data_IF_137193129777
#
_entry.id   IF_137193129777
#
_cell.length_a   1.000
_cell.length_b   1.000
_cell.length_c   1.000
_cell.angle_alpha   90.00
_cell.angle_beta   90.00
_cell.angle_gamma   90.00
#
_symmetry.space_group_name_H-M   'P 1'
#
loop_
_entity.id
_entity.type
_entity.pdbx_description
1 polymer ?
#
# COMPACT_ATOMS: atom_id res chain seq x y z
N UNK A 1 -4.60 -62.27 12.13
CA UNK A 1 -4.05 -63.36 10.81
C UNK A 1 -5.11 -62.94 9.81
N UNK A 2 -4.52 -62.87 8.47
CA UNK A 2 -2.97 -62.38 8.33
C UNK A 2 -3.06 -60.99 6.69
N UNK A 3 -2.46 -60.49 6.62
CA UNK A 3 -1.62 -59.45 5.46
C UNK A 3 -2.20 -60.28 4.42
N UNK A 4 -2.30 -60.12 3.19
CA UNK A 4 -1.67 -60.16 1.84
C UNK A 4 -1.31 -58.92 0.88
N UNK A 5 -0.20 -58.94 0.85
CA UNK A 5 0.68 -58.20 0.07
C UNK A 5 1.52 -58.46 -1.09
N UNK A 6 2.00 -58.14 -2.08
CA UNK A 6 2.73 -58.34 -3.50
C UNK A 6 2.28 -58.49 -4.64
N UNK A 7 2.81 -57.80 -5.53
CA UNK A 7 4.32 -57.40 -5.93
C UNK A 7 3.91 -55.60 -7.27
N UNK A 8 5.22 -55.13 -7.01
CA UNK A 8 5.71 -53.87 -8.07
C UNK A 8 6.56 -54.87 -8.87
N UNK A 9 6.61 -55.05 -10.04
CA UNK A 9 7.58 -54.06 -10.81
C UNK A 9 7.42 -54.88 -12.42
N UNK A 10 8.41 -53.62 -13.31
CA UNK A 10 8.80 -53.90 -14.50
C UNK A 10 8.37 -54.65 -15.73
N UNK A 11 8.50 -54.15 -16.74
CA UNK A 11 9.31 -53.16 -17.72
C UNK A 11 8.71 -53.31 -19.53
N UNK A 12 8.71 -51.82 -19.89
CA UNK A 12 9.38 -51.62 -21.35
C UNK A 12 8.89 -52.34 -22.21
N UNK A 13 7.86 -51.74 -23.21
CA UNK A 13 8.78 -51.67 -24.60
C UNK A 13 7.39 -50.70 -25.67
N UNK A 14 7.58 -49.48 -26.21
CA UNK A 14 7.51 -49.14 -28.07
C UNK A 14 6.10 -49.60 -28.09
N UNK A 15 5.56 -48.50 -28.70
CA UNK A 15 5.64 -48.00 -30.16
C UNK A 15 4.41 -48.75 -30.78
N UNK A 16 3.58 -47.69 -31.50
CA UNK A 16 3.06 -47.05 -32.61
C UNK A 16 1.76 -46.31 -33.07
N UNK A 17 1.97 -45.42 -33.50
CA UNK A 17 0.77 -44.84 -34.31
C UNK A 17 0.22 -43.62 -33.63
N UNK A 18 0.24 -42.16 -33.54
CA UNK A 18 -0.13 -41.63 -34.27
C UNK A 18 -0.13 -39.66 -34.51
N UNK A 19 0.37 -39.20 -35.77
CA UNK A 19 0.47 -38.37 -35.59
C UNK A 19 -0.80 -37.41 -35.89
N UNK A 20 -1.38 -37.16 -34.62
CA UNK A 20 -3.00 -36.08 -34.43
C UNK A 20 -1.29 -34.62 -35.26
N UNK A 21 -1.51 -34.02 -35.92
CA UNK A 21 -1.12 -32.15 -36.24
C UNK A 21 -2.23 -31.60 -35.32
N UNK A 22 -1.20 -30.92 -34.11
CA UNK A 22 -2.75 -30.19 -33.15
C UNK A 22 -1.50 -28.87 -34.10
N UNK A 23 -3.01 -28.18 -34.80
CA UNK A 23 -2.94 -27.14 -35.44
C UNK A 23 -2.60 -25.88 -34.21
N UNK A 24 -1.30 -25.01 -33.58
CA UNK A 24 -1.96 -24.11 -32.68
C UNK A 24 -2.22 -23.00 -33.10
N UNK A 25 -3.75 -22.62 -32.88
CA UNK A 25 -4.00 -21.52 -32.99
C UNK A 25 -3.25 -20.21 -31.74
N UNK A 26 -1.99 -20.16 -32.28
CA UNK A 26 -1.54 -18.92 -31.51
C UNK A 26 -2.49 -17.51 -32.13
N UNK A 27 -3.31 -17.43 -31.11
CA UNK A 27 -3.60 -16.23 -30.57
C UNK A 27 -2.87 -15.38 -30.02
N UNK A 28 -1.97 -14.65 -31.07
CA UNK A 28 -0.77 -13.43 -30.29
C UNK A 28 -2.07 -12.37 -30.17
N UNK A 29 -1.87 -12.38 -28.67
CA UNK A 29 -2.88 -11.32 -27.59
C UNK A 29 -1.88 -9.86 -28.88
N UNK A 30 -3.14 -9.40 -29.04
CA UNK A 30 -2.88 -7.91 -29.91
C UNK A 30 -2.53 -6.95 -28.76
N UNK A 31 -1.22 -6.99 -28.66
CA UNK A 31 -0.91 -5.60 -27.75
C UNK A 31 -1.10 -4.66 -27.98
N UNK A 32 -2.21 -4.27 -27.16
CA UNK A 32 -2.83 -3.24 -27.65
C UNK A 32 -1.87 -2.04 -26.69
N UNK A 33 -1.42 -1.25 -27.76
CA UNK A 33 -0.52 0.10 -27.96
C UNK A 33 -1.43 0.50 -26.52
N UNK A 34 -0.48 0.93 -25.22
CA UNK A 34 -0.70 1.88 -24.19
C UNK A 34 -1.62 3.15 -24.94
N UNK A 35 -2.75 3.51 -24.35
CA UNK A 35 -3.67 4.34 -24.80
C UNK A 35 -3.08 5.24 -24.63
N UNK A 36 -2.50 6.71 -25.29
CA UNK A 36 -1.73 7.85 -24.86
C UNK A 36 -2.61 8.62 -23.96
N UNK A 37 -2.12 8.82 -22.64
CA UNK A 37 -2.92 9.48 -21.48
C UNK A 37 -2.63 11.01 -21.72
N UNK A 38 -3.39 11.91 -21.79
CA UNK A 38 -3.36 13.18 -21.44
C UNK A 38 -2.91 13.95 -20.14
N UNK A 39 -2.55 14.59 -20.07
CA UNK A 39 -2.76 15.77 -18.55
C UNK A 39 -4.22 15.68 -18.56
N UNK A 40 -4.97 16.65 -19.35
CA UNK A 40 -6.27 16.72 -19.06
C UNK A 40 -7.09 15.77 -18.18
N UNK A 41 -6.76 14.63 -19.17
CA UNK A 41 -7.65 13.43 -18.51
C UNK A 41 -7.45 12.80 -17.03
N UNK A 42 -5.99 12.95 -16.91
CA UNK A 42 -5.63 12.91 -15.71
C UNK A 42 -6.51 14.06 -14.52
N UNK A 43 -5.95 15.18 -14.59
CA UNK A 43 -6.75 16.50 -13.85
C UNK A 43 -8.59 16.19 -13.88
N UNK A 44 -9.10 15.41 -15.62
CA UNK A 44 -10.40 15.33 -15.17
C UNK A 44 -10.51 14.26 -14.02
N UNK A 45 -9.76 12.98 -13.79
CA UNK A 45 -10.18 12.31 -12.79
C UNK A 45 -10.01 12.90 -11.77
N UNK A 46 -8.80 13.42 -11.33
CA UNK A 46 -8.54 14.01 -10.60
C UNK A 46 -9.57 14.64 -9.90
N UNK A 47 -10.29 15.21 -10.50
CA UNK A 47 -10.96 16.48 -10.53
C UNK A 47 -12.28 15.66 -9.82
N UNK A 48 -12.97 14.78 -10.57
CA UNK A 48 -14.07 13.70 -9.90
C UNK A 48 -13.81 12.91 -8.97
N UNK A 49 -12.40 12.50 -7.97
CA UNK A 49 -11.91 12.08 -7.18
C UNK A 49 -12.37 13.26 -6.05
N UNK A 50 -11.71 14.13 -6.53
CA UNK A 50 -12.04 14.90 -5.33
C UNK A 50 -13.27 15.39 -4.98
N UNK A 51 -14.26 15.27 -6.04
CA UNK A 51 -15.31 15.83 -5.96
C UNK A 51 -16.35 14.66 -5.27
N UNK A 52 -15.74 13.44 -5.03
CA UNK A 52 -16.34 12.67 -4.40
C UNK A 52 -16.06 12.48 -2.90
N UNK A 53 -14.84 12.97 -2.68
CA UNK A 53 -14.30 13.00 -1.62
C UNK A 53 -14.68 14.34 -0.85
N UNK A 54 -14.96 15.49 -1.20
CA UNK A 54 -15.98 16.31 -0.74
C UNK A 54 -17.10 15.87 -0.47
N UNK A 55 -18.32 15.31 -1.38
CA UNK A 55 -19.62 14.62 -1.07
C UNK A 55 -19.77 13.62 -0.26
N UNK A 56 -18.48 12.81 0.52
CA UNK A 56 -19.06 11.83 1.18
C UNK A 56 -17.88 12.25 2.41
N UNK A 57 -17.89 13.53 2.44
CA UNK A 57 -17.17 13.62 4.00
C UNK A 57 -17.98 13.48 5.05
N UNK A 58 -17.96 13.01 6.23
CA UNK A 58 -18.47 12.93 7.61
C UNK A 58 -18.45 14.09 8.07
N UNK A 59 -19.78 14.46 8.66
CA UNK A 59 -19.93 15.65 9.19
C UNK A 59 -19.03 16.24 10.71
N UNK A 60 -18.29 15.31 10.93
CA UNK A 60 -16.98 15.55 11.86
C UNK A 60 -15.90 15.67 11.31
N UNK A 61 -15.98 15.43 9.81
CA UNK A 61 -14.12 15.80 8.92
C UNK A 61 -13.70 14.45 8.70
N UNK A 62 -14.27 13.64 8.89
CA UNK A 62 -13.44 12.10 9.03
C UNK A 62 -14.12 11.72 7.36
N UNK A 63 -13.44 10.78 7.15
CA UNK A 63 -14.18 9.49 5.70
C UNK A 63 -14.47 8.16 6.43
N UNK A 64 -15.43 7.46 5.93
CA UNK A 64 -15.79 5.78 6.50
C UNK A 64 -16.22 6.05 7.48
N UNK A 65 -16.80 4.84 7.86
CA UNK A 65 -17.38 4.09 8.92
C UNK A 65 -17.36 2.98 9.00
N UNK A 66 -17.70 2.06 10.22
CA UNK A 66 -18.38 0.91 10.46
C UNK A 66 -19.31 -0.20 9.51
N UNK A 67 -19.52 0.71 8.63
CA UNK A 67 -21.21 0.29 8.02
C UNK A 67 -20.56 -0.26 6.50
N UNK A 68 -21.73 -0.74 5.92
CA UNK A 68 -21.19 -1.63 4.89
C UNK A 68 -20.86 -2.86 4.85
N UNK A 69 -21.11 -3.59 5.95
CA UNK A 69 -20.65 -4.80 6.25
C UNK A 69 -21.26 -6.01 5.77
N UNK A 70 -21.40 -6.28 4.15
CA UNK A 70 -21.46 -7.15 3.44
C UNK A 70 -21.51 -8.66 3.58
N UNK A 71 -21.08 -9.15 4.80
CA UNK A 71 -20.60 -10.33 5.29
C UNK A 71 -18.97 -10.56 4.87
N UNK A 72 -18.40 -9.28 4.38
CA UNK A 72 -17.37 -9.91 3.79
C UNK A 72 -16.57 -8.85 4.89
N UNK A 73 -16.48 -9.00 5.92
CA UNK A 73 -15.69 -7.82 6.78
C UNK A 73 -14.79 -8.86 7.24
N UNK A 74 -13.46 -8.11 7.56
CA UNK A 74 -12.26 -8.69 8.00
C UNK A 74 -12.47 -8.97 9.94
N UNK A 75 -12.02 -9.04 10.25
CA UNK A 75 -11.48 -9.31 11.91
C UNK A 75 -11.30 -7.86 12.72
N UNK A 76 -12.50 -7.07 13.15
CA UNK A 76 -12.17 -5.75 13.34
C UNK A 76 -12.39 -5.75 15.24
N UNK A 77 -11.62 -5.99 16.11
CA UNK A 77 -11.86 -5.61 17.41
C UNK A 77 -12.39 -4.69 17.44
N UNK A 78 -13.16 -4.51 18.54
CA UNK A 78 -14.02 -2.81 18.84
C UNK A 78 -13.41 -2.00 19.78
N UNK A 79 -13.25 -1.00 20.24
CA UNK A 79 -13.20 0.51 19.08
C UNK A 79 -12.37 0.06 18.41
N UNK A 80 -10.68 0.34 18.74
CA UNK A 80 -9.86 0.77 18.25
C UNK A 80 -9.73 -0.09 16.75
N UNK A 81 -10.09 -1.48 16.11
CA UNK A 81 -9.99 -1.58 15.02
C UNK A 81 -10.61 -0.24 14.14
N UNK A 82 -11.44 -0.05 14.32
CA UNK A 82 -12.56 1.05 13.74
C UNK A 82 -11.92 2.44 13.80
N UNK A 83 -11.19 2.63 14.64
CA UNK A 83 -10.65 3.86 14.92
C UNK A 83 -9.51 3.93 14.17
N UNK A 84 -8.41 3.05 14.04
CA UNK A 84 -7.28 2.67 13.51
C UNK A 84 -7.70 3.00 11.64
N UNK A 85 -8.71 1.98 11.07
CA UNK A 85 -9.07 2.02 9.79
C UNK A 85 -9.77 3.65 9.34
N UNK A 86 -10.32 4.05 10.22
CA UNK A 86 -11.21 5.36 10.24
C UNK A 86 -9.94 6.89 9.96
N UNK A 87 -8.99 6.57 10.83
CA UNK A 87 -7.53 6.98 10.45
C UNK A 87 -6.56 7.00 9.45
N UNK A 88 -6.47 5.98 9.06
CA UNK A 88 -5.58 5.68 7.93
C UNK A 88 -6.44 5.55 6.60
N UNK A 89 -8.12 5.84 6.52
CA UNK A 89 -8.31 6.13 5.35
C UNK A 89 -8.90 7.27 5.12
N UNK A 90 -8.80 8.22 6.54
CA UNK A 90 -9.02 9.59 6.41
C UNK A 90 -8.18 10.06 5.73
N UNK A 91 -6.47 10.02 6.84
CA UNK A 91 -5.30 10.59 6.89
C UNK A 91 -4.66 10.06 4.95
N UNK A 92 -5.70 9.19 4.24
CA UNK A 92 -5.33 8.94 2.87
C UNK A 92 -5.73 9.47 2.32
N UNK A 93 -7.32 9.95 1.94
CA UNK A 93 -8.42 10.69 1.66
C UNK A 93 -7.70 12.47 1.69
N UNK A 94 -7.09 12.58 2.40
CA UNK A 94 -6.46 13.90 2.69
C UNK A 94 -5.66 14.49 2.44
N UNK A 95 -4.64 13.50 2.56
CA UNK A 95 -3.51 13.30 1.82
C UNK A 95 -3.40 13.59 -0.02
N UNK A 96 -4.28 12.64 -0.36
CA UNK A 96 -4.48 13.10 -1.50
C UNK A 96 -5.38 14.05 -2.11
N UNK A 97 -5.65 14.55 -1.35
CA UNK A 97 -6.61 15.60 -1.70
C UNK A 97 -5.75 16.99 -1.60
N UNK A 98 -5.02 17.06 -0.56
CA UNK A 98 -3.70 17.95 -0.79
C UNK A 98 -2.68 17.96 -1.42
N UNK A 99 -2.72 16.62 -2.28
CA UNK A 99 -1.32 16.34 -3.54
C UNK A 99 -1.81 17.21 -4.85
N UNK A 100 -3.35 16.60 -4.90
CA UNK A 100 -4.50 17.19 -6.27
C UNK A 100 -4.04 18.86 -6.43
N UNK A 101 -3.43 19.72 -5.42
CA UNK A 101 -3.53 21.03 -5.58
C UNK A 101 -4.56 21.95 -5.96
N UNK A 102 -5.78 21.59 -5.88
CA UNK A 102 -7.12 21.83 -6.13
C UNK A 102 -7.38 22.64 -5.02
N UNK A 103 -8.15 24.02 -5.49
CA UNK A 103 -7.85 25.26 -4.28
C UNK A 103 -9.39 25.52 -5.00
N UNK A 104 -10.39 25.19 -5.33
CA UNK A 104 -11.65 25.03 -4.80
C UNK A 104 -12.59 25.28 -3.32
N UNK A 105 -12.75 26.88 -3.03
CA UNK A 105 -13.42 27.10 -1.77
C UNK A 105 -13.97 25.71 -0.86
N UNK A 106 -14.54 24.91 -1.56
CA UNK A 106 -15.53 23.45 -0.96
C UNK A 106 -14.47 22.07 -0.77
N UNK A 107 -13.37 22.32 -1.48
CA UNK A 107 -12.07 21.36 -1.19
C UNK A 107 -11.39 21.92 -0.10
N UNK A 108 -11.20 23.47 -0.21
CA UNK A 108 -10.27 23.77 1.03
C UNK A 108 -10.79 23.92 2.29
N UNK A 109 -12.65 23.80 2.49
CA UNK A 109 -13.37 24.02 3.62
C UNK A 109 -13.26 22.02 3.81
N UNK A 110 -13.27 21.49 3.04
CA UNK A 110 -13.40 19.79 3.35
C UNK A 110 -11.51 19.86 4.28
N UNK A 111 -10.74 20.14 3.64
CA UNK A 111 -9.39 19.99 4.06
C UNK A 111 -8.91 20.67 5.31
N UNK A 112 -9.56 21.62 5.82
CA UNK A 112 -9.69 22.19 7.21
C UNK A 112 -10.08 21.64 8.41
N UNK A 113 -11.45 21.26 7.79
CA UNK A 113 -12.34 20.38 8.50
C UNK A 113 -11.48 18.95 8.88
N UNK A 114 -10.99 18.17 7.97
CA UNK A 114 -10.34 16.87 7.90
C UNK A 114 -8.91 17.02 9.06
N UNK A 115 -8.34 18.37 8.66
CA UNK A 115 -7.38 18.56 9.79
C UNK A 115 -7.57 18.79 11.22
N UNK A 116 -8.78 19.25 11.60
CA UNK A 116 -9.30 19.54 12.75
C UNK A 116 -9.39 18.24 13.47
N UNK A 117 -9.96 17.53 12.68
CA UNK A 117 -10.61 16.08 12.31
C UNK A 117 -9.41 15.21 13.28
N UNK A 118 -8.52 15.04 12.20
CA UNK A 118 -6.90 14.89 12.56
C UNK A 118 -6.32 15.32 13.87
N UNK A 119 -6.22 16.19 14.43
CA UNK A 119 -5.66 17.28 15.61
C UNK A 119 -6.61 16.93 16.52
N UNK A 120 -7.88 16.15 16.53
CA UNK A 120 -8.68 15.56 17.70
C UNK A 120 -8.59 14.28 18.00
N UNK A 121 -8.35 13.63 16.92
CA UNK A 121 -8.74 12.17 16.81
C UNK A 121 -7.24 11.60 16.98
N UNK A 122 -5.98 11.66 16.35
CA UNK A 122 -4.99 10.90 16.56
C UNK A 122 -4.07 11.19 17.95
N UNK A 123 -4.37 11.81 18.50
CA UNK A 123 -3.84 11.26 19.80
C UNK A 123 -4.53 10.63 20.63
N UNK A 124 -5.63 10.43 20.05
CA UNK A 124 -6.09 9.03 20.96
C UNK A 124 -5.89 7.70 20.40
N UNK A 125 -5.19 7.55 19.00
CA UNK A 125 -4.81 6.43 18.16
C UNK A 125 -4.21 5.35 19.23
N UNK A 126 -4.75 3.88 19.61
CA UNK A 126 -4.08 3.00 19.72
C UNK A 126 -4.52 1.96 19.39
N UNK A 127 -3.78 0.49 19.78
CA UNK A 127 -4.19 -0.75 19.57
C UNK A 127 -4.93 -0.91 20.16
N UNK A 128 -6.39 -1.48 19.25
CA UNK A 128 -7.21 -2.34 20.52
C UNK A 128 -7.39 -3.08 21.35
N UNK A 129 -6.56 -4.38 21.40
CA UNK A 129 -6.20 -5.42 21.63
C UNK A 129 -4.70 -5.80 21.62
N UNK A 130 -4.36 -6.81 22.12
CA UNK A 130 -3.58 -7.53 22.01
C UNK A 130 -3.58 -8.20 20.54
N UNK A 131 -4.58 -8.51 19.93
CA UNK A 131 -4.67 -9.49 18.26
C UNK A 131 -4.84 -8.75 17.41
N UNK A 132 -4.53 -7.25 17.70
CA UNK A 132 -4.08 -6.46 16.45
C UNK A 132 -3.90 -5.17 16.50
N UNK A 133 -2.75 -4.51 15.46
CA UNK A 133 -1.85 -3.97 15.74
C UNK A 133 -2.07 -2.55 14.30
N UNK A 134 -3.44 -2.56 13.99
CA UNK A 134 -3.62 -1.97 12.76
C UNK A 134 -3.90 -0.16 12.88
N UNK A 135 -3.70 -0.34 14.10
CA UNK A 135 -2.77 1.37 14.43
C UNK A 135 -2.01 1.67 13.82
N UNK A 136 -0.75 1.01 12.93
CA UNK A 136 0.08 1.03 12.04
C UNK A 136 -0.25 1.99 11.02
N UNK A 137 -1.56 1.18 10.45
CA UNK A 137 -1.81 1.87 9.14
C UNK A 137 -2.31 3.64 9.63
N UNK A 138 -2.90 3.69 10.54
CA UNK A 138 -3.27 5.10 11.06
C UNK A 138 -2.47 5.99 11.35
N UNK A 139 -1.41 4.89 12.28
CA UNK A 139 -0.42 6.55 11.94
C UNK A 139 0.28 6.83 11.57
N UNK A 140 0.61 5.38 10.04
CA UNK A 140 1.81 5.99 8.90
C UNK A 140 0.57 7.11 8.21
N UNK A 141 -0.60 6.58 7.67
CA UNK A 141 -1.50 7.89 6.44
C UNK A 141 -1.77 8.94 7.64
N UNK A 142 -1.79 8.57 8.95
CA UNK A 142 -1.84 10.06 9.40
C UNK A 142 -0.43 11.04 9.60
N UNK A 143 0.36 10.25 9.68
CA UNK A 143 1.58 10.83 9.73
C UNK A 143 1.65 11.50 8.16
N UNK A 144 1.51 10.70 7.07
CA UNK A 144 1.43 11.46 5.35
C UNK A 144 0.57 12.85 5.52
N UNK A 145 -0.37 12.46 5.94
CA UNK A 145 -1.53 13.50 6.19
C UNK A 145 -0.92 14.88 6.90
N UNK A 146 -0.07 14.58 8.00
CA UNK A 146 0.19 15.72 8.85
C UNK A 146 1.55 16.64 7.99
N UNK A 147 2.07 15.85 6.99
CA UNK A 147 3.35 16.78 6.69
C UNK A 147 3.16 17.25 5.42
N UNK A 148 1.76 16.97 5.07
CA UNK A 148 1.36 17.76 3.83
C UNK A 148 0.46 18.92 4.50
N UNK A 149 -0.29 18.63 5.47
CA UNK A 149 -0.83 19.87 6.63
C UNK A 149 0.18 20.79 6.84
N UNK A 150 1.51 20.37 7.22
CA UNK A 150 2.42 21.57 7.73
C UNK A 150 2.72 21.83 6.36
N UNK A 151 3.19 21.45 5.46
CA UNK A 151 3.69 22.02 4.00
C UNK A 151 3.15 23.28 3.72
N UNK A 152 1.73 23.02 3.91
CA UNK A 152 0.31 24.04 3.47
C UNK A 152 -0.06 25.33 3.96
N UNK A 153 1.00 24.90 5.55
CA UNK A 153 0.79 25.44 6.57
C UNK A 153 1.50 27.09 6.54
N UNK A 154 1.04 28.23 6.84
CA UNK A 154 1.98 29.26 6.71
C UNK A 154 2.22 29.82 8.10
N UNK A 155 0.84 29.88 9.09
CA UNK A 155 0.91 30.14 10.49
C UNK A 155 2.17 29.64 11.20
N UNK A 156 3.46 30.31 11.58
CA UNK A 156 4.32 29.46 12.65
C UNK A 156 3.78 28.43 13.66
N UNK A 157 2.74 29.08 14.37
CA UNK A 157 1.78 28.60 15.60
C UNK A 157 1.39 27.15 15.26
N UNK A 158 0.62 27.11 14.21
CA UNK A 158 -0.44 26.16 13.77
C UNK A 158 0.75 25.29 13.02
N UNK A 159 1.70 25.87 12.21
CA UNK A 159 3.05 24.61 11.87
C UNK A 159 3.84 23.94 12.84
N UNK A 160 4.03 24.24 13.85
CA UNK A 160 4.83 23.86 15.21
C UNK A 160 3.45 22.45 15.92
N UNK A 161 2.36 23.22 15.79
CA UNK A 161 1.12 21.90 16.44
C UNK A 161 1.23 20.85 15.56
N UNK A 162 1.39 21.30 14.52
CA UNK A 162 1.16 19.98 13.02
C UNK A 162 2.98 18.79 13.90
N UNK A 163 3.47 19.90 13.80
CA UNK A 163 5.16 19.08 13.88
C UNK A 163 4.92 18.08 15.02
N UNK A 164 4.79 19.19 16.47
CA UNK A 164 4.12 18.30 17.95
C UNK A 164 3.36 17.23 18.00
N UNK A 165 2.30 17.25 16.98
CA UNK A 165 1.12 16.36 16.81
C UNK A 165 2.02 14.81 15.73
N UNK A 166 2.80 15.31 14.96
CA UNK A 166 3.67 13.99 13.98
C UNK A 166 4.47 13.62 15.09
N UNK A 167 4.92 14.10 15.79
CA UNK A 167 5.87 13.38 16.77
C UNK A 167 5.26 12.77 17.76
N UNK A 168 4.43 13.09 18.08
CA UNK A 168 3.41 12.25 19.41
C UNK A 168 2.56 10.75 18.49
N UNK A 169 2.56 11.04 17.17
CA UNK A 169 2.15 10.16 16.25
C UNK A 169 3.58 8.81 16.26
N UNK A 170 4.64 9.39 16.04
CA UNK A 170 6.01 8.61 15.69
C UNK A 170 6.35 7.67 17.01
N UNK A 171 6.39 8.60 18.23
CA UNK A 171 6.16 7.78 19.61
C UNK A 171 4.96 6.99 19.99
N UNK A 172 3.83 6.93 19.80
CA UNK A 172 2.93 6.07 19.86
C UNK A 172 3.15 4.86 18.79
N UNK A 173 3.29 5.22 17.46
CA UNK A 173 3.83 4.03 16.30
C UNK A 173 4.99 3.21 17.18
N UNK A 174 5.87 3.58 17.66
CA UNK A 174 7.10 3.21 18.08
C UNK A 174 6.68 2.03 19.45
N UNK A 175 5.90 2.50 19.97
CA UNK A 175 5.31 1.22 20.98
C UNK A 175 4.50 0.35 20.86
N UNK A 176 4.45 -0.10 19.21
CA UNK A 176 4.14 -1.40 19.27
C UNK A 176 5.19 -2.23 18.02
N UNK A 177 6.56 -1.44 17.68
CA UNK A 177 7.09 -2.37 17.46
C UNK A 177 7.28 -3.58 17.84
N UNK A 178 7.18 -4.67 16.83
CA UNK A 178 7.34 -6.20 17.54
C UNK A 178 8.53 -6.49 17.41
N UNK A 179 9.15 -7.69 18.67
CA UNK A 179 10.01 -8.06 18.88
C UNK A 179 11.34 -8.50 17.68
N UNK A 180 10.78 -8.47 16.76
CA UNK A 180 11.34 -9.09 15.54
C UNK A 180 11.85 -7.96 14.57
N UNK A 181 11.34 -6.99 14.85
CA UNK A 181 11.61 -5.25 13.89
C UNK A 181 10.93 -5.64 12.68
N UNK A 182 10.08 -3.89 13.60
CA UNK A 182 8.93 -3.51 13.08
C UNK A 182 7.68 -3.77 12.92
N UNK A 183 6.41 -3.31 12.32
CA UNK A 183 5.30 -3.51 12.64
C UNK A 183 4.40 -4.41 11.57
N UNK A 184 3.39 -5.28 12.41
CA UNK A 184 2.48 -6.06 11.40
C UNK A 184 0.63 -5.04 11.68
N UNK A 185 -0.05 -6.15 11.66
CA UNK A 185 -1.45 -5.69 11.74
C UNK A 185 -2.49 -6.71 11.96
N UNK A 186 -1.68 -7.79 12.64
CA UNK A 186 -2.21 -8.95 13.28
C UNK A 186 -1.38 -9.85 14.18
N UNK A 187 -1.86 -10.15 15.28
CA UNK A 187 -0.66 -10.70 16.26
C UNK A 187 -1.61 -12.09 17.21
N UNK A 188 -1.96 -12.49 16.47
CA UNK A 188 -3.14 -13.96 17.04
C UNK A 188 -2.33 -15.07 16.68
N UNK A 189 -1.50 -15.35 16.35
CA UNK A 189 -0.68 -17.02 15.89
C UNK A 189 0.35 -17.69 16.97
N UNK A 190 0.48 -17.41 17.88
CA UNK A 190 1.34 -17.75 19.51
C UNK A 190 0.57 -17.53 20.68
N UNK A 191 -0.66 -17.10 20.61
CA UNK A 191 -1.61 -17.02 21.78
C UNK A 191 -0.58 -16.20 22.97
N UNK A 192 0.16 -15.13 22.77
CA UNK A 192 1.07 -14.39 23.64
C UNK A 192 0.45 -13.45 23.51
N UNK A 193 0.34 -12.55 24.97
CA UNK A 193 0.16 -11.38 25.52
C UNK A 193 1.26 -10.49 25.76
N UNK A 194 1.83 -9.66 24.61
CA UNK A 194 2.76 -9.26 25.09
C UNK A 194 2.40 -7.54 24.97
N UNK A 195 3.42 -6.75 25.64
CA UNK A 195 3.50 -5.09 25.55
C UNK A 195 4.03 -4.76 24.03
N UNK A 196 4.86 -5.31 23.81
CA UNK A 196 5.30 -5.43 22.29
C UNK A 196 5.21 -6.71 21.63
N UNK A 197 4.21 -6.14 20.30
CA UNK A 197 3.98 -7.63 19.77
C UNK A 197 4.95 -8.70 19.31
N UNK A 198 4.82 -9.99 19.20
CA UNK A 198 5.54 -11.58 19.22
C UNK A 198 6.07 -12.02 17.95
N UNK A 199 5.29 -11.70 17.05
CA UNK A 199 6.55 -12.23 15.60
C UNK A 199 5.56 -12.51 14.86
N UNK A 200 4.57 -11.41 13.95
CA UNK A 200 4.01 -11.31 12.86
C UNK A 200 4.43 -10.05 12.20
N UNK A 201 5.66 -9.29 11.86
CA UNK A 201 5.58 -8.02 11.47
C UNK A 201 5.69 -8.33 9.85
N UNK A 202 5.15 -7.62 8.99
CA UNK A 202 4.99 -7.50 7.87
C UNK A 202 5.89 -6.82 7.06
N UNK A 203 6.54 -7.47 5.91
CA UNK A 203 7.79 -6.63 5.21
C UNK A 203 6.72 -4.95 4.72
N UNK A 204 5.89 -4.81 4.41
CA UNK A 204 5.13 -4.05 3.55
C UNK A 204 4.38 -2.95 4.39
N UNK A 205 3.63 -3.37 5.63
CA UNK A 205 3.46 -2.36 6.82
C UNK A 205 4.84 -1.72 7.49
N UNK A 206 5.82 -3.10 8.35
CA UNK A 206 7.29 -2.08 8.23
C UNK A 206 7.63 -1.18 7.25
N UNK A 207 7.64 -1.14 6.07
CA UNK A 207 7.95 -0.49 4.99
C UNK A 207 6.96 0.67 5.27
N UNK A 208 5.55 0.93 5.15
CA UNK A 208 4.80 2.25 5.24
C UNK A 208 5.18 3.16 6.45
N UNK A 209 5.21 2.58 7.76
CA UNK A 209 5.52 3.05 8.65
C UNK A 209 6.90 3.64 8.75
N UNK A 210 7.90 2.91 8.08
CA UNK A 210 9.07 3.80 8.25
C UNK A 210 9.37 4.92 6.77
N UNK A 211 8.51 4.63 5.74
CA UNK A 211 8.29 5.84 4.62
C UNK A 211 7.42 6.97 5.45
N UNK A 212 7.05 6.53 6.05
CA UNK A 212 6.01 7.66 6.71
C UNK A 212 6.82 8.51 7.81
N UNK A 213 7.54 8.28 8.26
CA UNK A 213 8.34 8.69 9.84
C UNK A 213 9.55 9.20 8.76
N UNK A 214 10.69 8.71 8.11
CA UNK A 214 11.61 9.57 7.39
C UNK A 214 11.03 10.88 6.62
N UNK A 215 9.29 10.39 5.84
CA UNK A 215 8.65 11.79 5.21
C UNK A 215 9.00 12.75 6.22
N UNK A 216 8.25 12.30 7.81
CA UNK A 216 8.23 13.46 8.69
C UNK A 216 8.96 13.98 8.97
N UNK A 217 10.62 13.35 9.34
CA UNK A 217 11.34 13.91 10.08
C UNK A 217 12.32 14.52 8.58
N UNK A 218 12.32 14.53 7.46
CA UNK A 218 12.35 15.51 6.59
C UNK A 218 12.07 16.39 6.16
N UNK A 219 11.04 16.30 6.53
CA UNK A 219 9.34 17.82 5.97
C UNK A 219 9.65 18.70 7.38
N UNK A 220 9.38 17.86 8.21
CA UNK A 220 8.92 18.59 9.57
C UNK A 220 10.14 18.48 10.90
N UNK A 221 11.21 17.65 10.54
CA UNK A 221 11.87 17.90 11.89
C UNK A 221 11.62 17.36 13.10
N UNK A 222 10.90 16.57 12.65
CA UNK A 222 10.65 15.63 13.80
C UNK A 222 11.68 14.39 14.25
N UNK A 223 11.99 14.39 15.47
CA UNK A 223 12.83 13.03 16.39
C UNK A 223 12.46 11.94 15.90
N UNK A 224 13.34 11.17 14.71
CA UNK A 224 12.94 9.53 15.09
C UNK A 224 13.89 8.63 15.98
N UNK A 225 13.50 7.34 16.47
CA UNK A 225 14.75 6.54 17.77
C UNK A 225 15.30 5.60 16.25
N UNK A 226 16.82 6.01 16.36
CA UNK A 226 17.72 5.70 15.43
C UNK A 226 17.61 4.27 15.67
N UNK A 227 17.81 3.54 17.00
CA UNK A 227 18.05 2.33 17.02
C UNK A 227 16.95 1.03 16.70
N UNK A 228 15.43 1.93 16.38
CA UNK A 228 14.35 1.31 16.30
C UNK A 228 14.32 1.36 15.03
N UNK A 229 14.40 2.67 13.99
CA UNK A 229 14.42 2.94 12.82
C UNK A 229 15.58 1.81 12.01
N UNK A 230 16.83 1.09 12.57
CA UNK A 230 17.44 0.62 12.18
C UNK A 230 17.53 -0.62 12.60
N UNK A 231 16.83 -1.22 13.56
CA UNK A 231 16.12 -2.47 13.89
C UNK A 231 14.82 -3.05 13.10
N UNK A 232 14.00 -1.90 12.66
CA UNK A 232 12.71 -2.50 11.88
C UNK A 232 13.24 -2.47 10.25
N UNK A 233 14.16 -1.67 9.87
CA UNK A 233 14.82 -1.96 8.33
C UNK A 233 15.65 -2.97 8.82
N UNK A 234 16.39 -3.71 9.03
CA UNK A 234 16.64 -4.83 9.15
C UNK A 234 15.83 -5.94 9.09
N UNK A 235 14.50 -5.89 9.86
CA UNK A 235 13.27 -7.04 9.78
C UNK A 235 12.87 -6.64 8.04
N UNK A 236 12.86 -6.26 7.52
CA UNK A 236 12.77 -5.94 6.02
C UNK A 236 13.56 -6.64 5.66
N UNK A 237 15.13 -6.32 5.69
CA UNK A 237 16.32 -7.25 4.94
C UNK A 237 15.94 -8.68 5.14
N UNK A 238 15.81 -8.94 6.29
CA UNK A 238 15.55 -10.58 6.61
C UNK A 238 14.13 -10.75 6.00
N UNK A 239 13.21 -10.19 6.03
CA UNK A 239 12.05 -10.46 4.68
C UNK A 239 12.51 -10.64 3.11
N UNK A 240 13.68 -10.37 2.87
CA UNK A 240 14.11 -9.90 1.40
C UNK A 240 14.34 -11.42 0.67
N UNK A 241 13.97 -11.58 -0.37
CA UNK A 241 14.56 -12.70 -1.13
C UNK A 241 15.90 -12.60 -2.02
N UNK A 242 16.83 -13.05 -2.54
CA UNK A 242 17.90 -12.36 -3.50
C UNK A 242 17.41 -12.06 -5.03
N UNK A 243 16.15 -12.24 -5.47
CA UNK A 243 15.43 -11.13 -6.35
C UNK A 243 14.92 -9.87 -6.44
N UNK A 244 15.18 -9.34 -4.98
CA UNK A 244 14.45 -8.43 -4.45
C UNK A 244 12.78 -8.65 -3.97
N UNK A 245 12.60 -9.45 -4.31
CA UNK A 245 10.66 -10.00 -3.61
C UNK A 245 11.22 -9.74 -1.87
N UNK A 246 9.94 -9.56 -1.81
CA UNK A 246 9.74 -9.83 -0.03
C UNK A 246 8.62 -10.36 0.40
N UNK A 247 9.11 -11.44 1.49
CA UNK A 247 8.17 -12.27 2.20
C UNK A 247 7.13 -11.57 3.06
N UNK A 248 6.08 -12.18 2.80
CA UNK A 248 4.72 -11.62 3.14
C UNK A 248 4.97 -11.32 4.56
N UNK A 249 5.12 -11.78 5.91
CA UNK A 249 5.58 -11.85 7.39
C UNK A 249 6.75 -12.31 7.69
N UNK A 250 7.03 -12.23 9.10
CA UNK A 250 8.50 -12.31 9.13
C UNK A 250 8.63 -13.84 9.17
N UNK A 251 7.74 -14.79 9.81
CA UNK A 251 7.44 -16.43 9.60
C UNK A 251 7.73 -16.61 7.92
N UNK A 252 7.04 -15.98 7.33
CA UNK A 252 7.26 -16.54 5.96
C UNK A 252 8.92 -16.78 5.03
N UNK A 253 9.78 -15.82 5.69
CA UNK A 253 11.52 -16.01 5.40
C UNK A 253 11.75 -18.04 5.25
N UNK A 254 11.20 -18.45 6.53
CA UNK A 254 11.10 -19.67 6.04
C UNK A 254 10.55 -20.43 5.20
N UNK A 255 9.46 -19.77 3.88
CA UNK A 255 9.31 -20.14 3.24
C UNK A 255 9.39 -19.70 1.91
N UNK A 256 10.32 -19.17 1.42
CA UNK A 256 10.25 -17.90 0.67
C UNK A 256 9.55 -18.14 -1.07
N UNK A 257 9.26 -19.52 -1.39
CA UNK A 257 8.75 -19.47 -2.53
C UNK A 257 7.40 -20.15 -2.85
N UNK A 258 6.71 -19.86 -1.82
CA UNK A 258 5.25 -19.89 -1.88
C UNK A 258 4.76 -18.55 -2.62
N UNK A 259 3.45 -19.01 -3.02
CA UNK A 259 2.68 -18.55 -3.91
C UNK A 259 3.25 -17.06 -3.89
N UNK A 260 2.35 -16.56 -2.82
CA UNK A 260 2.49 -15.24 -2.45
C UNK A 260 3.74 -14.53 -2.03
N UNK A 261 5.01 -15.12 -1.38
CA UNK A 261 6.32 -15.08 -1.71
C UNK A 261 7.26 -15.20 -2.99
N UNK A 262 6.38 -14.96 -4.18
CA UNK A 262 7.28 -14.95 -5.48
C UNK A 262 7.22 -13.78 -5.79
N UNK A 263 7.74 -13.15 -6.80
CA UNK A 263 8.00 -11.79 -7.55
C UNK A 263 6.22 -11.36 -7.81
N UNK A 264 5.46 -12.45 -8.73
CA UNK A 264 4.38 -11.83 -8.52
C UNK A 264 3.69 -11.13 -7.56
N UNK A 265 3.31 -12.13 -6.73
CA UNK A 265 2.78 -12.34 -5.37
C UNK A 265 3.38 -11.18 -4.49
N UNK A 266 5.11 -10.74 -4.39
CA UNK A 266 5.29 -9.84 -3.49
C UNK A 266 5.26 -8.03 -4.80
N UNK A 267 4.79 -8.47 -5.96
CA UNK A 267 4.42 -7.07 -6.47
C UNK A 267 4.34 -5.95 -6.36
N UNK A 268 3.01 -5.28 -4.83
CA UNK A 268 3.22 -4.06 -4.62
C UNK A 268 3.82 -4.16 -3.26
N UNK A 269 4.05 -5.11 -2.29
CA UNK A 269 5.51 -4.96 -0.94
C UNK A 269 6.82 -4.45 -1.60
N UNK A 270 6.92 -5.11 -3.40
CA UNK A 270 8.22 -5.02 -3.51
C UNK A 270 8.54 -3.53 -3.65
N UNK A 271 7.61 -3.03 -4.18
CA UNK A 271 7.66 -0.98 -4.49
C UNK A 271 7.89 -0.69 -3.02
N UNK A 272 7.42 -0.57 -2.14
CA UNK A 272 7.44 -0.39 -0.57
C UNK A 272 8.76 -0.39 -0.13
N UNK A 273 9.17 -1.92 -0.09
CA UNK A 273 10.04 -2.10 0.63
C UNK A 273 11.41 -1.68 -0.24
N UNK A 274 11.58 -1.88 -1.02
CA UNK A 274 12.83 -1.84 -1.79
C UNK A 274 12.90 0.17 -1.94
N UNK A 275 11.62 0.55 -1.68
CA UNK A 275 11.91 2.51 -1.57
C UNK A 275 12.36 2.68 0.01
N UNK A 276 11.95 1.98 0.67
CA UNK A 276 11.90 2.05 1.88
C UNK A 276 13.53 1.80 2.45
N UNK A 277 14.34 0.80 1.62
CA UNK A 277 15.52 0.55 2.06
C UNK A 277 16.44 1.18 1.72
N UNK A 278 16.18 2.27 0.21
CA UNK A 278 16.56 2.57 -0.68
C UNK A 278 16.74 3.99 0.01
N UNK A 279 15.86 4.76 0.82
CA UNK A 279 15.96 5.90 1.24
C UNK A 279 16.72 6.12 2.55
N UNK A 280 16.36 4.60 3.60
CA UNK A 280 17.16 4.32 4.51
C UNK A 280 18.72 3.95 4.43
N UNK A 281 19.49 3.98 2.99
CA UNK A 281 21.19 4.12 2.19
C UNK A 281 21.21 2.42 2.67
N UNK A 282 20.59 1.75 2.35
CA UNK A 282 21.02 0.56 1.68
C UNK A 282 21.16 0.28 0.32
N UNK A 283 22.44 0.09 0.49
CA UNK A 283 22.91 0.26 -1.50
C UNK A 283 23.19 -1.14 -2.10
N UNK A 284 22.64 -1.95 -1.75
CA UNK A 284 22.09 -3.27 -2.50
C UNK A 284 20.99 -2.86 -2.99
N UNK A 285 19.83 -2.02 -2.62
CA UNK A 285 18.61 -1.58 -3.92
C UNK A 285 19.34 -0.21 -4.38
N UNK A 286 19.58 -0.77 -5.84
CA UNK A 286 20.55 -0.08 -7.22
C UNK A 286 19.34 0.57 -7.70
N UNK A 287 19.52 1.91 -8.48
CA UNK A 287 19.02 1.92 -9.53
C UNK A 287 18.31 0.84 -9.91
N UNK A 288 19.03 0.08 -10.72
CA UNK A 288 18.75 -1.50 -12.00
C UNK A 288 18.05 -2.13 -10.81
N UNK A 289 17.94 -1.83 -9.60
CA UNK A 289 16.88 -3.43 -8.78
C UNK A 289 15.53 -1.90 -8.68
N UNK A 290 15.47 -0.81 -8.90
CA UNK A 290 14.30 -0.39 -8.90
C UNK A 290 13.67 -0.20 -9.78
N UNK A 291 14.77 0.29 -11.54
CA UNK A 291 14.23 0.16 -12.82
C UNK A 291 13.34 -1.61 -13.21
N UNK A 292 14.26 -2.11 -12.49
CA UNK A 292 13.50 -3.67 -12.76
C UNK A 292 12.09 -3.96 -12.19
N UNK A 293 11.58 -3.53 -10.51
CA UNK A 293 11.07 -3.52 -10.08
C UNK A 293 9.53 -3.09 -10.36
N UNK A 294 10.08 -1.92 -11.27
CA UNK A 294 8.85 -0.67 -11.61
C UNK A 294 8.53 -1.06 -12.85
N UNK A 295 9.77 -2.14 -13.76
CA UNK A 295 9.55 -2.35 -14.83
C UNK A 295 8.39 -3.67 -15.00
N UNK A 296 8.72 -4.26 -13.97
CA UNK A 296 7.90 -5.51 -13.35
C UNK A 296 6.67 -5.32 -12.89
N UNK A 297 6.92 -4.39 -12.38
CA UNK A 297 5.25 -3.68 -11.36
C UNK A 297 3.94 -2.95 -13.30
N UNK A 298 4.44 -2.63 -13.96
CA UNK A 298 3.66 -1.82 -14.81
C UNK A 298 3.60 -3.62 -15.72
N UNK A 299 4.53 -4.21 -16.20
CA UNK A 299 4.04 -5.47 -17.58
C UNK A 299 2.92 -6.42 -16.00
N UNK A 300 3.16 -6.53 -14.98
CA UNK A 300 2.38 -7.72 -14.80
C UNK A 300 1.24 -6.95 -13.34
N UNK A 301 1.11 -5.99 -13.67
CA UNK A 301 -0.10 -5.21 -12.66
C UNK A 301 -1.66 -6.05 -12.60
N UNK A 302 -1.56 -6.70 -14.17
CA UNK A 302 -3.06 -7.49 -14.17
C UNK A 302 -3.17 -8.33 -12.95
N UNK A 303 -2.09 -9.48 -12.56
CA UNK A 303 -2.05 -9.83 -10.85
C UNK A 303 -2.95 -9.00 -9.90
N UNK A 304 -2.29 -8.11 -10.08
CA UNK A 304 -2.69 -7.48 -9.05
C UNK A 304 -4.59 -7.09 -8.86
N UNK A 305 -4.61 -6.73 -10.05
CA UNK A 305 -6.30 -5.86 -11.22
C UNK A 305 -6.85 -7.21 -10.70
N UNK A 306 -6.70 -8.34 -10.70
CA UNK A 306 -7.29 -9.62 -10.65
C UNK A 306 -7.74 -9.92 -9.40
N UNK A 307 -7.23 -9.35 -8.09
CA UNK A 307 -7.38 -9.43 -6.95
C UNK A 307 -8.63 -8.41 -6.38
N UNK A 308 -8.20 -7.40 -7.25
CA UNK A 308 -9.11 -5.93 -6.68
C UNK A 308 -10.98 -6.45 -6.68
N UNK A 309 -11.85 -5.83 -5.53
CA UNK A 309 -13.11 -6.52 -5.45
C UNK A 309 -13.91 -7.88 -5.08
N UNK A 310 -12.33 -8.47 -4.55
CA UNK A 310 -12.93 -9.86 -4.43
C UNK A 310 -12.89 -9.85 -2.89
N UNK A 311 -13.87 -10.38 -2.47
CA UNK A 311 -14.40 -10.55 -1.00
C UNK A 311 -13.74 -11.14 0.01
N UNK A 312 -12.47 -12.01 -0.47
CA UNK A 312 -11.67 -13.14 0.33
C UNK A 312 -9.92 -12.91 0.02
N UNK A 313 -9.99 -12.01 1.49
CA UNK A 313 -7.97 -12.07 1.28
C UNK A 313 -7.41 -12.98 0.31
N UNK A 314 -6.35 -13.21 -0.25
CA UNK A 314 -5.39 -14.25 -0.81
C UNK A 314 -6.47 -15.46 -1.54
N UNK A 315 -7.67 -14.72 -2.13
CA UNK A 315 -8.24 -15.84 -3.04
C UNK A 315 -7.11 -15.82 -4.83
N UNK A 316 -6.82 -14.53 -4.76
CA UNK A 316 -6.65 -14.54 -6.48
C UNK A 316 -5.33 -15.16 -6.42
N UNK A 317 -5.02 -15.18 -8.01
CA UNK A 317 -3.67 -16.35 -8.44
C UNK A 317 -2.50 -15.32 -7.58
N UNK A 318 -1.28 -15.70 -7.05
CA UNK A 318 -0.10 -15.88 -6.13
C UNK A 318 -0.71 -15.42 -4.42
N UNK A 319 -1.88 -15.57 -4.21
CA UNK A 319 -2.56 -15.16 -3.33
C UNK A 319 -2.69 -13.97 -2.45
N UNK A 320 -2.79 -12.91 -3.91
CA UNK A 320 -2.81 -11.34 -3.70
C UNK A 320 -4.03 -10.90 -3.42
N UNK A 321 -3.90 -10.20 -2.02
CA UNK A 321 -5.02 -9.48 -1.66
C UNK A 321 -5.72 -8.61 -2.56
N UNK A 322 -7.17 -7.91 -2.06
CA UNK A 322 -7.21 -7.21 -3.40
C UNK A 322 -6.96 -5.26 -2.73
N UNK A 323 -6.95 -5.66 -1.36
CA UNK A 323 -5.96 -4.27 -1.30
C UNK A 323 -5.18 -4.16 -1.33
N UNK A 324 -3.84 -4.66 -2.20
CA UNK A 324 -2.55 -4.75 -2.76
C UNK A 324 -3.03 -3.68 -3.71
N UNK A 325 -3.95 -3.41 -4.51
CA UNK A 325 -3.82 -2.23 -5.93
C UNK A 325 -3.38 -1.47 -6.01
N UNK A 326 -4.14 -0.55 -5.13
CA UNK A 326 -3.88 0.92 -4.54
C UNK A 326 -2.61 1.17 -3.97
N UNK A 327 -2.61 0.33 -2.65
CA UNK A 327 -1.60 -0.03 -2.11
C UNK A 327 -0.10 0.02 -3.47
N UNK A 328 -0.01 -0.75 -3.99
CA UNK A 328 1.24 -1.19 -4.67
C UNK A 328 1.23 0.03 -6.11
N UNK A 329 0.10 0.66 -6.28
CA UNK A 329 0.05 1.96 -7.25
C UNK A 329 1.00 3.16 -6.33
N UNK A 330 0.51 3.57 -5.32
CA UNK A 330 1.16 4.18 -4.70
C UNK A 330 2.19 4.12 -4.65
N UNK A 331 2.64 3.42 -3.91
CA UNK A 331 4.46 2.90 -3.59
C UNK A 331 5.37 2.73 -4.58
N UNK A 332 4.81 2.48 -6.00
CA UNK A 332 5.52 2.50 -7.26
C UNK A 332 5.76 4.39 -7.43
N UNK A 333 4.88 5.11 -7.53
CA UNK A 333 5.20 6.01 -7.30
C UNK A 333 6.01 6.77 -6.28
N UNK A 334 6.63 6.06 -4.75
CA UNK A 334 7.53 6.33 -4.40
C UNK A 334 8.94 5.81 -4.84
N UNK A 335 9.03 4.58 -5.22
CA UNK A 335 9.90 3.90 -6.21
C UNK A 335 10.80 4.71 -6.95
N UNK A 336 9.43 4.60 -8.39
CA UNK A 336 10.02 5.39 -9.28
C UNK A 336 10.67 7.01 -9.13
N UNK A 337 9.73 7.84 -8.11
CA UNK A 337 10.52 8.87 -7.48
C UNK A 337 11.90 9.13 -7.03
N UNK A 338 12.70 7.86 -6.99
CA UNK A 338 14.00 6.90 -6.59
C UNK A 338 15.07 7.35 -8.29
N UNK A 339 14.24 7.25 -9.06
CA UNK A 339 14.72 6.82 -10.51
C UNK A 339 15.18 8.75 -11.13
N UNK A 340 16.23 8.48 -12.02
CA UNK A 340 16.47 10.01 -12.53
C UNK A 340 15.14 10.59 -13.11
N UNK A 341 15.42 11.31 -12.78
CA UNK A 341 14.14 12.27 -13.21
C UNK A 341 13.39 12.08 -15.24
N UNK A 342 14.40 12.05 -15.69
CA UNK A 342 14.22 11.24 -17.20
C UNK A 342 13.52 10.20 -17.52
N UNK A 343 13.51 8.91 -16.45
CA UNK A 343 12.45 8.42 -16.36
C UNK A 343 11.09 8.06 -16.38
N UNK A 344 10.94 9.59 -15.50
CA UNK A 344 9.59 9.67 -14.62
C UNK A 344 8.11 9.76 -15.77
N UNK A 345 8.79 10.60 -16.64
CA UNK A 345 7.39 10.47 -17.42
C UNK A 345 6.76 9.65 -18.42
N UNK A 346 7.68 8.58 -18.85
CA UNK A 346 7.33 7.23 -19.30
C UNK A 346 6.21 6.49 -18.10
N UNK A 347 7.09 6.02 -16.95
CA UNK A 347 6.47 5.55 -16.16
C UNK A 347 4.98 6.05 -15.55
N UNK A 348 4.92 7.18 -16.12
CA UNK A 348 3.75 8.31 -15.04
C UNK A 348 2.42 7.79 -15.90
N UNK A 349 2.71 8.18 -17.81
CA UNK A 349 1.94 7.78 -18.75
C UNK A 349 1.48 6.21 -18.18
N UNK A 350 2.72 5.11 -18.26
CA UNK A 350 2.24 3.56 -18.27
C UNK A 350 1.06 3.55 -17.02
N UNK A 351 1.37 4.15 -15.94
CA UNK A 351 0.96 4.23 -14.74
C UNK A 351 -0.64 4.91 -14.62
N UNK A 352 -0.54 5.98 -15.30
CA UNK A 352 -1.99 6.30 -15.29
C UNK A 352 -3.23 5.90 -16.38
N UNK A 353 -2.34 5.12 -17.47
CA UNK A 353 -3.23 4.72 -18.72
C UNK A 353 -3.90 3.09 -17.89
N UNK A 354 -3.38 2.36 -16.82
CA UNK A 354 -3.65 1.46 -16.35
C UNK A 354 -5.04 2.01 -15.04
N UNK A 355 -4.80 3.05 -13.99
CA UNK A 355 -5.59 3.88 -13.66
C UNK A 355 -7.02 4.37 -13.66
N UNK A 356 -6.92 5.22 -14.50
CA UNK A 356 -7.69 5.99 -15.28
C UNK A 356 -8.89 4.98 -15.71
N UNK A 357 -9.07 4.25 -16.30
CA UNK A 357 -10.16 3.30 -16.67
C UNK A 357 -10.72 2.41 -15.53
N UNK A 358 -10.55 2.51 -14.60
CA UNK A 358 -10.86 2.37 -13.15
C UNK A 358 -11.39 2.78 -11.88
N UNK A 359 -12.15 3.90 -12.59
CA UNK A 359 -12.67 5.06 -11.77
C UNK A 359 -14.33 4.93 -12.23
N UNK A 360 -14.86 4.82 -10.79
CA UNK A 360 -16.24 4.54 -10.89
C UNK A 360 -16.89 5.74 -11.02
N UNK A 361 -18.11 5.13 -11.57
CA UNK A 361 -19.26 6.23 -11.93
C UNK A 361 -19.31 7.31 -10.63
N UNK A 362 -19.14 7.24 -9.46
CA UNK A 362 -19.20 8.29 -8.45
C UNK A 362 -17.87 8.97 -8.15
N UNK A 363 -17.11 8.57 -9.31
CA UNK A 363 -16.06 9.30 -9.00
C UNK A 363 -14.77 8.89 -8.24
N UNK A 364 -14.82 7.66 -7.30
CA UNK A 364 -14.12 6.67 -6.29
C UNK A 364 -13.21 5.69 -7.26
N UNK A 365 -12.32 5.68 -6.58
CA UNK A 365 -11.70 4.17 -6.43
C UNK A 365 -11.77 3.24 -5.39
N UNK A 366 -11.88 2.11 -5.51
CA UNK A 366 -11.51 0.95 -4.43
C UNK A 366 -11.37 -0.15 -5.02
N UNK A 367 -10.79 -1.07 -3.93
CA UNK A 367 -10.14 -2.41 -4.33
C UNK A 367 -10.24 -3.59 -3.41
N UNK A 368 -10.99 -3.12 -2.26
CA UNK A 368 -11.49 -4.34 -1.20
C UNK A 368 -12.42 -4.10 0.07
N UNK A 369 -13.22 -4.31 0.36
CA UNK A 369 -14.86 -4.10 0.53
C UNK A 369 -14.68 -4.34 1.89
N UNK A 370 -13.51 -3.04 2.37
CA UNK A 370 -13.38 -2.56 3.47
C UNK A 370 -14.19 -1.75 4.18
N UNK A 371 -15.57 -2.26 4.72
CA UNK A 371 -16.44 -1.67 5.44
C UNK A 371 -16.93 -0.23 4.49
N UNK A 372 -17.09 0.56 5.36
CA UNK A 372 -17.43 1.88 4.93
C UNK A 372 -16.17 2.82 4.14
N UNK A 373 -15.05 2.24 4.61
CA UNK A 373 -13.58 2.59 4.45
C UNK A 373 -12.81 2.62 2.96
N UNK A 374 -13.47 1.42 2.22
CA UNK A 374 -12.93 1.44 0.75
C UNK A 374 -12.90 2.57 -0.05
N UNK A 375 -13.85 3.60 -0.61
CA UNK A 375 -13.65 4.03 -1.34
C UNK A 375 -12.94 5.42 -1.44
N UNK A 376 -12.53 6.43 0.32
CA UNK A 376 -11.96 7.09 0.49
C UNK A 376 -10.87 6.42 0.57
N UNK A 377 -9.95 5.62 1.02
CA UNK A 377 -8.59 5.17 1.06
C UNK A 377 -8.24 4.92 -0.54
N UNK A 378 -9.09 3.89 -1.14
CA UNK A 378 -8.91 3.53 -2.33
C UNK A 378 -8.47 5.09 -3.60
N UNK A 379 -9.15 5.93 -3.29
CA UNK A 379 -9.21 7.27 -3.93
C UNK A 379 -7.98 7.84 -3.46
N UNK A 380 -7.60 8.05 -2.10
CA UNK A 380 -6.71 8.81 -1.33
C UNK A 380 -5.48 8.76 -2.84
N UNK A 381 -5.52 7.28 -2.07
CA UNK A 381 -3.92 6.09 -3.00
C UNK A 381 -3.81 6.85 -4.25
N UNK A 382 -5.06 6.99 -5.26
CA UNK A 382 -4.78 6.91 -6.76
C UNK A 382 -4.54 8.74 -7.07
N UNK A 383 -5.30 9.34 -6.10
CA UNK A 383 -4.80 10.60 -6.41
C UNK A 383 -3.46 11.13 -5.81
N UNK A 384 -3.17 10.66 -4.75
CA UNK A 384 -1.57 11.19 -4.94
C UNK A 384 -0.44 10.34 -5.88
N UNK A 385 -1.21 9.07 -6.93
CA UNK A 385 -0.59 8.84 -7.66
C UNK A 385 -0.64 9.56 -9.18
N UNK A 386 -2.05 9.74 -9.08
CA UNK A 386 -2.36 11.18 -10.85
C UNK A 386 -1.49 12.39 -10.40
N UNK A 387 -1.46 12.53 -8.91
CA UNK A 387 -0.79 13.64 -8.95
C UNK A 387 1.06 13.96 -9.29
N UNK A 388 1.37 13.12 -8.47
CA UNK A 388 2.75 12.50 -9.16
C UNK A 388 3.22 12.00 -10.82
N UNK A 389 2.00 11.78 -11.32
CA UNK A 389 1.96 11.24 -12.84
C UNK A 389 2.00 12.53 -13.48
N UNK A 390 0.90 13.82 -13.16
CA UNK A 390 0.49 14.81 -13.88
C UNK A 390 2.06 15.73 -13.55
N UNK A 391 2.04 15.52 -12.49
CA UNK A 391 4.37 15.90 -12.73
C UNK A 391 4.65 15.22 -13.04
N UNK A 392 5.05 14.84 -13.79
CA UNK A 392 6.45 13.81 -13.84
C UNK A 392 5.90 13.96 -15.59
N UNK A 393 4.80 14.02 -15.92
CA UNK A 393 4.78 14.66 -17.49
C UNK A 393 4.56 15.55 -17.56
N UNK A 394 4.46 16.85 -16.90
CA UNK A 394 4.37 18.01 -16.90
C UNK A 394 6.15 18.21 -17.08
N UNK A 395 6.79 17.75 -16.42
CA UNK A 395 7.96 18.25 -16.30
C UNK A 395 9.30 17.66 -17.28
N UNK A 396 8.39 16.63 -18.30
CA UNK A 396 9.21 15.84 -19.25
C UNK A 396 9.90 17.27 -20.38
N UNK A 397 10.84 17.16 -20.69
CA UNK A 397 11.32 18.09 -21.23
C UNK A 397 11.27 17.95 -23.11
#
# INVERSE_FOLDING_TARGET
MPVKSIPLRRRIRNLCGSLLALTAISAAAETTKPKDVTIAEIDAAMKRGVDFLVGHQNTNGSWGGPTKTKGLNIYAPLPGAHHAFRAGASGLALAGMIDTGDKRPEVLASIEKAGAWAAAELPKLRRADQTTTYNAWGHAYGLRALTRLYQRETVAAKKAKWKELAQQQSDLANRYEDVNGGWGYLDIYDNLTTQKPSGIPTSFTTATVLLAMVEARDVMGIKLDDKLIRHAAAGITAQRTPDFAYVYSFTHRMRPRLDINRPAGSLARSQSCNACLRILGDKAVTNEVLTTWADRFLAREGFLSNGRKRPVPHEAPFKIAGYFYYYGIYYFTISANLLPKETHAKYAKQLAASILPLQEKDGSWWDYPLYDYHQPYGTGYTLMALAWCRKAMAESP
#
